data_IF_303234799594
#
_entry.id   IF_303234799594
#
_cell.length_a   1.000
_cell.length_b   1.000
_cell.length_c   1.000
_cell.angle_alpha   90.00
_cell.angle_beta   90.00
_cell.angle_gamma   90.00
#
_symmetry.space_group_name_H-M   'P 1'
#
loop_
_entity.id
_entity.type
_entity.pdbx_description
1 polymer ?
#
# COMPACT_ATOMS: atom_id res chain seq x y z
N UNK A 1 42.37 -10.53 4.93
CA UNK A 1 41.64 -9.02 4.90
C UNK A 1 40.94 -9.05 3.88
N UNK A 2 41.22 -9.59 2.78
CA UNK A 2 39.32 -9.39 1.17
C UNK A 2 38.49 -9.16 1.69
N UNK A 3 38.15 -10.29 2.51
CA UNK A 3 36.91 -10.52 2.88
C UNK A 3 35.92 -9.73 3.46
N UNK A 4 36.27 -9.02 4.61
CA UNK A 4 35.77 -8.05 5.28
C UNK A 4 35.49 -6.77 4.41
N UNK A 5 36.27 -6.48 3.49
CA UNK A 5 35.71 -5.10 2.72
C UNK A 5 34.51 -5.65 1.70
N UNK A 6 34.41 -6.81 1.19
CA UNK A 6 33.74 -7.11 0.06
C UNK A 6 32.13 -7.45 0.79
N UNK A 7 32.07 -7.70 2.41
CA UNK A 7 31.21 -8.27 2.87
C UNK A 7 30.33 -7.04 3.08
N UNK A 8 31.61 -5.72 3.52
CA UNK A 8 31.17 -4.16 3.80
C UNK A 8 29.68 -3.53 2.88
N UNK A 9 30.68 -3.52 1.41
CA UNK A 9 30.28 -3.13 0.54
C UNK A 9 28.97 -4.19 0.35
N UNK A 10 28.55 -5.60 0.00
CA UNK A 10 27.05 -5.82 -0.27
C UNK A 10 26.21 -5.66 1.04
N UNK A 11 26.91 -5.44 2.46
CA UNK A 11 25.46 -4.93 3.26
C UNK A 11 25.12 -3.55 3.35
N UNK A 12 26.12 -2.43 2.77
CA UNK A 12 25.50 -1.12 2.42
C UNK A 12 24.77 -1.30 1.17
N UNK A 13 25.05 -1.77 -0.09
CA UNK A 13 24.44 -1.80 -1.11
C UNK A 13 22.64 -2.39 -0.80
N UNK A 14 22.44 -3.58 0.01
CA UNK A 14 20.99 -3.75 0.40
C UNK A 14 20.41 -2.82 1.09
N UNK A 15 21.10 -2.29 1.76
CA UNK A 15 20.79 -1.24 2.95
C UNK A 15 20.56 -0.16 2.44
N UNK A 16 21.12 0.09 1.03
CA UNK A 16 19.96 1.47 -0.15
C UNK A 16 19.07 1.03 -0.27
N UNK A 17 19.17 -0.35 -0.99
CA UNK A 17 17.78 -0.80 -1.83
C UNK A 17 16.84 -0.42 -1.08
N UNK A 18 16.69 -1.09 0.31
CA UNK A 18 15.66 -1.05 1.14
C UNK A 18 15.17 0.82 1.57
N UNK A 19 16.21 1.73 1.70
CA UNK A 19 15.82 2.82 1.91
C UNK A 19 14.63 3.30 0.85
N UNK A 20 15.67 3.13 -0.29
CA UNK A 20 14.58 3.01 -1.80
C UNK A 20 13.03 2.49 -1.71
N UNK A 21 13.13 1.24 -1.59
CA UNK A 21 12.02 0.94 -1.03
C UNK A 21 11.01 1.15 0.28
N UNK A 22 11.36 1.91 0.81
CA UNK A 22 10.84 2.14 1.96
C UNK A 22 10.21 3.80 1.46
N UNK A 23 10.66 3.94 1.09
CA UNK A 23 10.53 5.33 0.09
C UNK A 23 9.21 5.71 -0.75
N UNK A 24 9.42 4.23 -1.96
CA UNK A 24 8.31 4.11 -2.63
C UNK A 24 6.84 3.75 -1.71
N UNK A 25 7.54 2.89 -0.54
CA UNK A 25 5.92 2.26 0.12
C UNK A 25 5.19 3.35 0.65
N UNK A 26 6.04 4.52 1.26
CA UNK A 26 5.80 5.75 1.86
C UNK A 26 4.84 6.06 0.94
N UNK A 27 5.01 6.57 -0.78
CA UNK A 27 4.45 7.26 -1.71
C UNK A 27 3.49 6.65 -1.79
N UNK A 28 3.13 5.17 -1.87
CA UNK A 28 2.21 4.40 -2.22
C UNK A 28 1.17 4.51 -0.90
N UNK A 29 1.15 4.65 -0.17
CA UNK A 29 0.23 4.55 1.75
C UNK A 29 -0.33 6.18 1.13
N UNK A 30 0.36 7.48 0.30
CA UNK A 30 -0.19 8.78 0.03
C UNK A 30 -0.83 8.38 -0.89
N UNK A 31 -0.49 7.70 -1.98
CA UNK A 31 -2.00 7.56 -3.21
C UNK A 31 -2.91 6.59 -2.72
N UNK A 32 -2.89 5.79 -2.04
CA UNK A 32 -4.09 4.98 -0.93
C UNK A 32 -4.74 6.07 -0.21
N UNK A 33 -4.33 6.60 0.43
CA UNK A 33 -5.08 7.66 1.11
C UNK A 33 -6.11 8.75 0.35
N UNK A 34 -4.92 9.28 -0.82
CA UNK A 34 -5.51 10.16 -1.75
C UNK A 34 -7.23 9.40 -2.46
N UNK A 35 -6.86 8.40 -2.85
CA UNK A 35 -7.91 7.96 -3.61
C UNK A 35 -8.93 7.59 -2.56
N UNK A 36 -8.65 6.81 -1.88
CA UNK A 36 -9.85 6.56 -0.22
C UNK A 36 -10.70 7.72 -0.11
N UNK A 37 -10.06 8.77 0.23
CA UNK A 37 -10.18 10.73 0.27
C UNK A 37 -11.87 10.80 -1.05
N UNK A 38 -10.86 10.35 -2.18
CA UNK A 38 -11.75 11.09 -3.70
C UNK A 38 -12.83 9.71 -3.33
N UNK A 39 -12.45 8.49 -3.51
CA UNK A 39 -14.24 8.00 -3.55
C UNK A 39 -14.95 7.41 -2.62
N UNK A 40 -14.71 8.59 -1.43
CA UNK A 40 -15.13 8.80 -0.37
C UNK A 40 -16.57 10.48 -0.83
N UNK A 41 -15.72 11.07 -1.21
CA UNK A 41 -16.03 12.46 -1.68
C UNK A 41 -17.43 12.04 -3.10
N UNK A 42 -16.82 11.13 -3.91
CA UNK A 42 -17.54 10.37 -5.03
C UNK A 42 -19.14 9.75 -4.62
N UNK A 43 -18.68 8.98 -3.44
CA UNK A 43 -19.92 8.39 -2.76
C UNK A 43 -20.87 9.57 -2.22
N UNK A 44 -20.37 10.43 -1.19
CA UNK A 44 -21.33 11.55 -0.95
C UNK A 44 -22.08 12.48 -1.75
N UNK A 45 -21.16 12.27 -2.95
CA UNK A 45 -21.91 13.43 -3.67
C UNK A 45 -22.94 11.93 -5.27
N UNK A 46 -22.74 10.72 -5.25
CA UNK A 46 -23.33 9.79 -5.91
C UNK A 46 -24.67 9.84 -4.40
N UNK A 47 -24.77 9.60 -3.52
CA UNK A 47 -25.92 9.62 -2.61
C UNK A 47 -27.00 11.05 -2.52
N UNK A 48 -26.05 12.54 -2.81
CA UNK A 48 -26.76 13.42 -2.56
C UNK A 48 -27.76 13.66 -3.94
N UNK A 49 -26.92 13.29 -4.91
CA UNK A 49 -27.12 13.17 -6.54
C UNK A 49 -28.91 12.46 -6.48
N UNK A 50 -28.80 10.83 -5.96
CA UNK A 50 -29.67 10.07 -6.05
C UNK A 50 -30.56 11.07 -5.15
N UNK A 51 -30.46 11.46 -3.94
CA UNK A 51 -31.97 12.11 -2.80
C UNK A 51 -32.41 13.13 -3.91
N UNK A 52 -31.46 14.18 -4.72
CA UNK A 52 -32.11 15.01 -5.05
C UNK A 52 -32.97 14.88 -6.65
N UNK A 53 -32.60 13.44 -7.13
CA UNK A 53 -33.49 12.87 -8.23
C UNK A 53 -34.72 12.36 -7.49
N UNK A 54 -34.83 11.20 -6.52
CA UNK A 54 -35.68 11.13 -5.55
C UNK A 54 -37.01 12.28 -5.70
N UNK A 55 -35.99 13.88 -5.23
CA UNK A 55 -36.92 14.81 -4.75
C UNK A 55 -38.01 15.27 -5.97
N UNK A 56 -37.29 14.81 -7.21
CA UNK A 56 -37.16 15.84 -8.39
C UNK A 56 -38.46 14.50 -9.26
N UNK A 57 -38.52 13.41 -8.66
CA UNK A 57 -39.21 12.26 -8.98
C UNK A 57 -41.00 12.64 -8.28
N UNK A 58 -40.43 13.01 -6.90
CA UNK A 58 -41.81 13.28 -6.29
C UNK A 58 -42.47 14.77 -6.81
N UNK A 59 -41.62 15.98 -7.53
CA UNK A 59 -42.01 17.09 -8.22
C UNK A 59 -43.06 16.47 -9.35
N UNK A 60 -42.40 15.98 -10.04
CA UNK A 60 -42.84 14.92 -10.97
C UNK A 60 -44.43 14.58 -11.21
N UNK A 61 -44.67 14.04 -10.15
CA UNK A 61 -46.01 13.40 -9.45
C UNK A 61 -46.73 14.65 -9.33
N UNK A 62 -46.75 16.06 -8.65
CA UNK A 62 -47.06 17.21 -8.16
C UNK A 62 -47.62 17.65 -9.45
N UNK A 63 -46.64 17.63 -10.37
CA UNK A 63 -46.71 18.59 -11.41
C UNK A 63 -47.41 18.10 -12.34
N UNK A 64 -47.77 17.19 -12.46
CA UNK A 64 -48.54 16.27 -14.40
C UNK A 64 -49.43 16.87 -14.67
N UNK A 65 -50.57 17.46 -14.35
CA UNK A 65 -51.12 18.05 -14.50
C UNK A 65 -50.96 19.81 -15.21
N UNK A 66 -49.56 20.09 -15.21
CA UNK A 66 -49.07 21.14 -15.86
C UNK A 66 -48.12 20.95 -16.85
N UNK A 67 -47.95 20.87 -18.08
CA UNK A 67 -47.35 20.12 -18.85
C UNK A 67 -45.98 20.97 -18.99
N UNK A 68 -46.10 22.09 -18.70
CA UNK A 68 -44.80 22.95 -19.45
C UNK A 68 -43.91 23.09 -17.66
N UNK A 69 -44.13 22.48 -16.21
CA UNK A 69 -43.66 22.33 -15.74
C UNK A 69 -42.99 20.51 -15.60
N UNK A 70 -43.96 19.54 -15.90
CA UNK A 70 -43.42 18.67 -16.04
C UNK A 70 -42.52 18.42 -17.74
N UNK A 71 -42.05 19.06 -18.62
CA UNK A 71 -41.08 19.58 -19.28
C UNK A 71 -39.81 19.71 -18.66
N UNK A 72 -39.98 20.41 -17.99
CA UNK A 72 -38.93 21.29 -17.37
C UNK A 72 -38.21 20.48 -16.25
N UNK A 73 -39.07 19.76 -15.56
CA UNK A 73 -38.51 18.97 -14.26
C UNK A 73 -37.91 17.36 -15.21
N UNK A 74 -38.86 17.27 -16.68
CA UNK A 74 -38.22 15.89 -17.18
C UNK A 74 -36.65 16.05 -17.80
N UNK A 75 -36.40 17.76 -18.10
CA UNK A 75 -34.97 18.08 -18.34
C UNK A 75 -34.26 17.96 -17.73
N UNK A 76 -34.33 18.54 -16.68
CA UNK A 76 -33.90 18.51 -15.49
C UNK A 76 -33.07 17.04 -14.51
N UNK A 77 -34.06 15.86 -14.91
CA UNK A 77 -33.58 14.66 -14.06
C UNK A 77 -32.86 14.01 -15.40
N UNK A 78 -33.30 14.38 -16.62
CA UNK A 78 -32.00 13.67 -17.71
C UNK A 78 -30.59 14.58 -17.16
N UNK A 79 -30.16 15.80 -16.95
CA UNK A 79 -28.82 16.40 -16.70
C UNK A 79 -28.82 15.64 -15.32
N UNK A 80 -29.56 15.05 -14.34
CA UNK A 80 -29.14 14.93 -12.73
C UNK A 80 -28.96 13.07 -13.27
N UNK A 81 -28.82 12.53 -13.94
CA UNK A 81 -29.35 11.29 -14.58
C UNK A 81 -27.86 11.32 -15.21
N UNK A 82 -27.51 12.30 -16.15
CA UNK A 82 -26.05 12.36 -16.95
C UNK A 82 -24.98 12.25 -15.70
N UNK A 83 -24.98 13.47 -14.62
CA UNK A 83 -24.05 13.37 -13.33
C UNK A 83 -24.25 12.24 -13.03
N UNK A 84 -25.09 11.79 -12.58
CA UNK A 84 -25.12 10.30 -11.76
C UNK A 84 -24.13 9.01 -12.86
N UNK A 85 -24.23 9.08 -13.84
CA UNK A 85 -23.44 7.81 -15.00
C UNK A 85 -21.81 8.58 -15.06
N UNK A 86 -21.66 9.84 -14.57
CA UNK A 86 -20.53 10.39 -15.10
C UNK A 86 -19.51 10.10 -13.63
N UNK A 87 -20.08 10.54 -12.41
CA UNK A 87 -19.93 9.96 -10.80
C UNK A 87 -19.82 8.32 -10.76
N UNK A 88 -20.03 7.19 -11.01
CA UNK A 88 -20.70 5.90 -11.52
C UNK A 88 -19.35 5.49 -12.20
N UNK A 89 -18.94 6.21 -13.37
CA UNK A 89 -17.55 5.73 -13.96
C UNK A 89 -16.76 6.39 -13.16
N UNK A 90 -16.76 7.35 -12.42
CA UNK A 90 -15.43 7.94 -11.65
C UNK A 90 -15.14 6.90 -10.46
N UNK A 91 -16.46 6.60 -10.01
CA UNK A 91 -16.67 5.97 -8.86
C UNK A 91 -15.72 4.17 -9.45
N UNK A 92 -15.86 4.01 -10.69
CA UNK A 92 -15.34 2.24 -10.93
C UNK A 92 -13.70 2.75 -11.30
N UNK A 93 -13.17 3.89 -11.93
CA UNK A 93 -12.18 4.40 -12.04
C UNK A 93 -11.00 4.66 -11.10
N UNK A 94 -12.18 5.25 -9.83
CA UNK A 94 -10.92 4.93 -8.71
C UNK A 94 -10.73 3.69 -8.06
N UNK A 95 -11.42 3.08 -7.87
CA UNK A 95 -11.98 1.35 -7.55
C UNK A 95 -10.80 0.83 -8.02
N UNK A 96 -10.60 0.65 -9.29
CA UNK A 96 -9.32 0.10 -10.71
C UNK A 96 -7.96 1.08 -9.71
N UNK A 97 -8.05 1.93 -9.93
CA UNK A 97 -6.80 2.92 -9.35
C UNK A 97 -6.77 1.85 -7.70
N UNK A 98 -7.69 2.32 -7.21
CA UNK A 98 -6.91 1.81 -5.87
C UNK A 98 -6.36 0.27 -5.74
N UNK A 99 -7.48 -0.54 -6.58
CA UNK A 99 -6.42 -2.12 -6.32
C UNK A 99 -5.01 -2.01 -7.45
N UNK A 100 -4.87 -1.47 -8.27
CA UNK A 100 -3.40 -1.52 -8.80
C UNK A 100 -2.38 -0.55 -7.64
N UNK A 101 -2.91 0.37 -7.01
CA UNK A 101 -1.73 0.74 -5.89
C UNK A 101 -2.10 0.02 -4.75
N UNK A 102 -2.92 -1.10 -4.66
CA UNK A 102 -2.79 -2.38 -3.82
C UNK A 102 -1.70 -3.29 -3.85
N UNK A 103 -1.89 -4.00 -5.77
CA UNK A 103 -1.08 -4.74 -5.75
C UNK A 103 0.41 -4.35 -5.56
N UNK A 104 0.69 -2.82 -6.32
CA UNK A 104 2.16 -2.21 -6.29
C UNK A 104 2.33 -2.41 -5.02
N UNK A 105 1.47 -1.83 -3.63
CA UNK A 105 2.30 -2.01 -2.18
C UNK A 105 2.16 -2.98 -1.75
N UNK A 106 1.44 -4.45 -2.03
CA UNK A 106 1.24 -5.29 -1.62
C UNK A 106 3.23 -6.18 -2.30
N UNK A 107 3.59 -5.99 -3.58
CA UNK A 107 4.88 -6.19 -4.28
C UNK A 107 6.16 -5.19 -3.38
N UNK A 108 6.06 -4.14 -2.97
CA UNK A 108 6.91 -3.29 -2.21
C UNK A 108 7.08 -4.21 -1.03
N UNK A 109 6.30 -4.29 -0.17
CA UNK A 109 5.99 -5.43 1.12
C UNK A 109 6.72 -6.63 0.88
N UNK A 110 6.54 -7.35 -0.16
CA UNK A 110 6.88 -8.86 0.19
C UNK A 110 8.67 -8.58 -0.61
N UNK A 111 9.25 -7.82 -1.47
CA UNK A 111 10.28 -7.48 -1.68
C UNK A 111 11.44 -6.96 -0.36
N UNK A 112 10.68 -5.88 0.25
CA UNK A 112 10.75 -5.38 1.52
C UNK A 112 11.05 -6.32 2.69
N UNK A 113 10.41 -7.46 2.68
CA UNK A 113 10.48 -9.06 3.50
C UNK A 113 12.02 -10.07 3.08
N UNK A 114 11.87 -9.72 1.79
CA UNK A 114 12.91 -11.16 0.58
C UNK A 114 14.36 -9.71 1.03
N UNK A 115 14.23 -8.34 1.28
CA UNK A 115 15.60 -7.90 1.52
C UNK A 115 16.02 -7.88 2.85
N UNK A 116 15.02 -7.77 4.03
CA UNK A 116 15.20 -8.01 5.07
C UNK A 116 15.68 -8.89 5.27
N UNK A 117 15.61 -10.39 5.01
CA UNK A 117 16.16 -11.45 5.47
C UNK A 117 17.75 -11.71 4.19
N UNK A 118 17.68 -11.18 3.24
CA UNK A 118 19.10 -11.08 3.04
C UNK A 118 20.25 -10.28 3.38
N UNK A 119 19.35 -9.69 4.19
CA UNK A 119 20.34 -8.41 5.13
C UNK A 119 20.75 -9.29 6.37
N UNK A 120 19.84 -10.00 6.68
CA UNK A 120 20.18 -10.65 7.58
C UNK A 120 20.86 -11.79 8.00
N UNK A 121 20.58 -12.48 6.82
CA UNK A 121 21.95 -13.81 6.29
C UNK A 121 22.98 -13.14 5.82
N UNK A 122 23.34 -11.99 5.36
CA UNK A 122 24.59 -11.47 5.28
C UNK A 122 25.29 -10.70 6.21
N UNK A 123 24.79 -10.64 6.99
CA UNK A 123 25.03 -10.05 8.81
C UNK A 123 25.26 -11.28 9.35
N UNK A 124 24.66 -12.48 9.33
CA UNK A 124 24.50 -14.12 9.98
C UNK A 124 26.11 -14.49 9.33
N UNK A 125 26.19 -14.44 8.02
CA UNK A 125 27.42 -14.80 7.40
C UNK A 125 28.73 -14.50 7.98
N UNK A 126 28.81 -13.18 8.08
CA UNK A 126 29.86 -12.25 8.55
C UNK A 126 29.83 -12.96 10.20
N UNK A 127 29.68 -12.71 10.59
CA UNK A 127 29.37 -13.30 12.23
C UNK A 127 29.77 -14.44 11.98
N UNK A 128 29.42 -15.74 11.41
CA UNK A 128 29.72 -17.16 11.49
C UNK A 128 31.50 -16.82 10.99
N UNK A 129 31.67 -16.01 10.36
CA UNK A 129 33.45 -16.02 9.54
C UNK A 129 34.07 -15.56 10.77
N UNK A 130 33.80 -14.42 11.97
CA UNK A 130 34.64 -14.10 12.54
C UNK A 130 34.79 -15.29 14.07
N UNK A 131 33.90 -16.09 14.05
CA UNK A 131 33.43 -16.94 15.29
C UNK A 131 34.61 -18.51 15.02
N UNK A 132 34.94 -18.56 13.56
CA UNK A 132 35.86 -19.75 12.84
C UNK A 132 37.05 -19.14 13.00
N UNK A 133 37.38 -18.03 12.74
CA UNK A 133 38.78 -17.52 13.52
C UNK A 133 39.29 -17.23 14.61
N UNK A 134 38.65 -17.79 16.17
CA UNK A 134 39.09 -17.73 17.67
C UNK A 134 39.14 -19.34 17.48
N UNK A 135 40.59 -19.54 17.91
CA UNK A 135 40.27 -21.29 18.19
C UNK A 135 39.85 -21.44 19.41
N UNK A 136 39.47 -22.69 19.28
CA UNK A 136 38.62 -22.82 21.10
C UNK A 136 39.93 -23.21 22.31
N UNK A 137 40.19 -22.63 23.16
CA UNK A 137 40.77 -22.99 24.27
C UNK A 137 40.31 -24.20 25.19
N UNK A 138 41.32 -25.08 24.39
CA UNK A 138 40.84 -26.91 24.80
C UNK A 138 41.53 -26.40 26.49
N UNK A 139 40.40 -26.66 27.29
CA UNK A 139 40.55 -26.71 28.67
C UNK A 139 41.82 -28.01 28.42
N UNK A 140 42.58 -27.91 29.15
CA UNK A 140 43.13 -29.28 29.81
C UNK A 140 42.19 -29.18 31.10
N UNK A 141 41.75 -30.15 31.50
CA UNK A 141 41.35 -30.67 32.71
C UNK A 141 42.78 -31.87 33.18
N UNK A 142 43.62 -31.73 33.93
CA UNK A 142 44.65 -32.81 34.31
C UNK A 142 44.85 -32.72 35.93
N UNK A 143 43.88 -34.47 36.54
CA UNK A 143 43.56 -34.50 37.72
C UNK A 143 44.89 -34.13 38.69
N UNK A 144 44.48 -33.82 39.97
CA UNK A 144 45.38 -33.89 41.01
C UNK A 144 45.43 -35.62 41.79
N UNK A 145 46.69 -36.17 41.55
CA UNK A 145 47.76 -37.05 42.91
C UNK A 145 47.18 -38.64 42.21
N UNK A 146 47.96 -39.74 42.68
CA UNK A 146 48.29 -40.39 43.71
C UNK A 146 49.45 -39.97 44.70
N UNK A 147 49.49 -39.79 46.16
CA UNK A 147 50.28 -39.94 46.76
C UNK A 147 50.78 -41.11 47.06
N UNK A 148 52.49 -40.91 46.91
CA UNK A 148 53.94 -41.68 47.50
C UNK A 148 54.73 -40.94 46.86
#
# INVERSE_FOLDING_TARGET
MANLCWAGGSVLSLVSVLQVKLSRLCEQDKILQELESRMRTLKEDKDKLESVLDVSHHQMEQYRDQPAHAEKIAYQQRLLQEDLVHIRADISRVSTEMEKAWEEYSQLEMDLLQLRDALQDQMGRSVLSQVSLRPPALSCERDPAPLL
#
